data_IF_746219231661
#
_entry.id   IF_746219231661
#
_cell.length_a   1.000
_cell.length_b   1.000
_cell.length_c   1.000
_cell.angle_alpha   90.00
_cell.angle_beta   90.00
_cell.angle_gamma   90.00
#
_symmetry.space_group_name_H-M   'P 1'
#
loop_
_entity.id
_entity.type
_entity.pdbx_description
1 polymer ?
#
# COMPACT_ATOMS: atom_id res chain seq x y z
N UNK A 1 10.02 -31.22 -3.25
CA UNK A 1 9.24 -31.15 -2.38
C UNK A 1 9.18 -29.37 -2.08
N UNK A 2 8.58 -28.31 -2.20
CA UNK A 2 8.66 -26.99 -1.69
C UNK A 2 8.21 -27.40 0.06
N UNK A 3 8.77 -27.04 0.46
CA UNK A 3 8.33 -26.71 2.17
C UNK A 3 7.09 -25.52 2.35
N UNK A 4 6.16 -26.57 2.74
CA UNK A 4 4.87 -25.85 2.63
C UNK A 4 4.40 -24.51 3.60
N UNK A 5 4.18 -23.32 2.93
CA UNK A 5 4.64 -21.99 3.28
C UNK A 5 3.40 -22.35 4.64
N UNK A 6 4.26 -21.86 6.14
CA UNK A 6 3.05 -22.20 7.01
C UNK A 6 3.28 -20.54 7.71
N UNK A 7 2.29 -20.44 8.85
CA UNK A 7 2.07 -19.33 9.40
C UNK A 7 3.58 -19.18 10.41
N UNK A 8 4.44 -18.40 10.80
CA UNK A 8 4.87 -17.88 11.66
C UNK A 8 5.06 -16.84 12.72
N UNK A 9 5.36 -16.75 13.63
CA UNK A 9 5.60 -15.76 14.62
C UNK A 9 6.17 -14.57 13.97
N UNK A 10 6.40 -13.92 13.23
CA UNK A 10 6.98 -13.11 12.38
C UNK A 10 6.12 -13.02 11.12
N UNK A 11 5.67 -13.44 10.74
CA UNK A 11 4.48 -13.61 9.89
C UNK A 11 3.06 -14.54 9.98
N UNK A 12 1.99 -14.14 10.71
CA UNK A 12 1.61 -14.34 11.39
C UNK A 12 0.23 -14.75 10.22
N UNK A 13 0.35 -13.71 9.12
CA UNK A 13 -0.84 -13.49 8.19
C UNK A 13 -0.71 -14.46 6.31
N UNK A 14 -0.98 -15.74 6.60
CA UNK A 14 -1.06 -16.74 4.72
C UNK A 14 -2.67 -16.89 4.98
N UNK A 15 -3.40 -15.83 4.42
CA UNK A 15 -4.68 -16.09 3.64
C UNK A 15 -4.60 -16.92 2.63
N UNK A 16 -5.66 -17.60 2.52
CA UNK A 16 -5.89 -18.67 1.50
C UNK A 16 -5.33 -18.05 -0.20
N UNK A 17 -5.74 -16.99 -0.28
CA UNK A 17 -5.35 -16.07 -1.61
C UNK A 17 -3.84 -15.49 -1.19
N UNK A 18 -3.58 -14.88 -0.29
CA UNK A 18 -1.89 -14.64 -0.41
C UNK A 18 -0.85 -16.01 -0.58
N UNK A 19 -1.61 -17.48 0.07
CA UNK A 19 -0.71 -18.32 -0.33
C UNK A 19 -0.70 -18.84 -1.48
N UNK A 20 -2.21 -18.81 -2.70
CA UNK A 20 -2.07 -19.22 -3.45
C UNK A 20 -1.05 -18.02 -4.66
N UNK A 21 -1.05 -17.16 -4.32
CA UNK A 21 -0.44 -15.69 -4.82
C UNK A 21 1.48 -16.17 -4.97
N UNK A 22 1.72 -16.75 -3.33
CA UNK A 22 3.26 -17.04 -3.20
C UNK A 22 3.43 -18.70 -3.97
N UNK A 23 2.29 -19.29 -3.92
CA UNK A 23 2.34 -21.16 -4.46
C UNK A 23 2.86 -20.39 -6.38
N UNK A 24 1.99 -19.34 -6.64
CA UNK A 24 2.32 -19.12 -8.26
C UNK A 24 3.71 -18.17 -8.35
N UNK A 25 4.43 -17.75 -7.37
CA UNK A 25 5.93 -16.77 -6.87
C UNK A 25 6.68 -17.90 -6.76
N UNK A 26 6.68 -19.43 -6.79
CA UNK A 26 7.39 -20.38 -6.48
C UNK A 26 8.78 -20.79 -7.42
N UNK A 27 7.59 -20.65 -8.42
CA UNK A 27 8.67 -21.08 -10.31
C UNK A 27 9.31 -19.82 -10.39
N UNK A 28 10.49 -20.07 -11.50
CA UNK A 28 11.58 -18.99 -11.74
C UNK A 28 11.00 -17.63 -12.53
N UNK A 29 9.30 -17.98 -13.06
CA UNK A 29 8.70 -16.99 -13.80
C UNK A 29 7.60 -16.07 -13.07
N UNK A 30 7.12 -15.61 -13.50
CA UNK A 30 6.05 -14.88 -13.26
C UNK A 30 4.64 -15.12 -14.14
N UNK A 31 5.03 -15.94 -15.19
CA UNK A 31 3.93 -16.90 -15.81
C UNK A 31 2.84 -17.60 -14.62
N UNK A 32 3.09 -18.24 -13.72
CA UNK A 32 1.62 -18.81 -12.78
C UNK A 32 0.95 -17.64 -12.04
N UNK A 33 1.80 -16.59 -11.54
CA UNK A 33 1.64 -15.18 -11.01
C UNK A 33 0.47 -14.57 -12.21
N UNK A 34 0.67 -14.84 -14.08
CA UNK A 34 -0.20 -13.80 -14.83
C UNK A 34 -1.11 -14.50 -15.04
N UNK A 35 -1.53 -15.95 -14.67
CA UNK A 35 -2.36 -16.98 -14.81
C UNK A 35 -3.32 -16.44 -13.68
N UNK A 36 -2.83 -16.56 -12.58
CA UNK A 36 -3.49 -16.62 -11.28
C UNK A 36 -4.46 -15.09 -11.28
N UNK A 37 -3.84 -14.13 -11.85
CA UNK A 37 -4.18 -12.88 -11.86
C UNK A 37 -5.37 -12.73 -12.74
N UNK A 38 -5.23 -13.42 -13.93
CA UNK A 38 -6.21 -13.45 -14.74
C UNK A 38 -7.88 -14.55 -14.75
N UNK A 39 -7.72 -15.64 -14.06
CA UNK A 39 -8.18 -16.64 -14.40
C UNK A 39 -8.38 -16.83 -12.34
N UNK A 40 -8.18 -16.17 -11.38
CA UNK A 40 -8.30 -16.76 -9.94
C UNK A 40 -8.64 -15.68 -9.33
N UNK A 41 -7.93 -14.47 -9.75
CA UNK A 41 -7.74 -13.08 -8.63
C UNK A 41 -9.01 -12.60 -8.20
N UNK A 42 -9.90 -12.51 -9.15
CA UNK A 42 -11.93 -12.27 -9.23
C UNK A 42 -12.42 -13.06 -8.25
N UNK A 43 -12.40 -14.26 -8.31
CA UNK A 43 -12.69 -15.74 -7.59
C UNK A 43 -12.31 -15.06 -5.86
N UNK A 44 -11.02 -15.23 -5.69
CA UNK A 44 -10.44 -14.81 -4.74
C UNK A 44 -11.01 -13.67 -3.51
N UNK A 45 -10.93 -12.66 -4.18
CA UNK A 45 -11.53 -11.30 -4.19
C UNK A 45 -13.10 -11.26 -3.51
N UNK A 46 -13.63 -11.93 -4.77
CA UNK A 46 -15.50 -12.08 -4.12
C UNK A 46 -15.27 -12.90 -2.48
N UNK A 47 -14.73 -14.10 -2.81
CA UNK A 47 -14.49 -14.38 -1.57
C UNK A 47 -14.08 -13.99 -0.10
N UNK A 48 -13.25 -12.91 -0.31
CA UNK A 48 -12.20 -12.68 1.07
C UNK A 48 -12.85 -10.99 1.36
N UNK A 49 -13.29 -10.88 0.32
CA UNK A 49 -13.98 -8.86 0.35
C UNK A 49 -15.40 -8.97 0.71
N UNK A 50 -15.69 -7.59 1.30
CA UNK A 50 -16.96 -6.99 2.09
C UNK A 50 -17.05 -6.04 1.31
N UNK A 51 -16.07 -5.21 0.16
CA UNK A 51 -15.83 -3.84 -0.33
C UNK A 51 -16.59 -4.16 -1.49
N UNK A 52 -17.56 -3.45 -2.19
CA UNK A 52 -18.24 -3.33 -3.34
C UNK A 52 -16.98 -3.11 -4.06
N UNK A 53 -16.30 -3.76 -4.94
CA UNK A 53 -15.12 -3.87 -6.26
C UNK A 53 -15.92 -3.93 -7.52
N UNK A 54 -16.62 -3.11 -7.38
CA UNK A 54 -17.02 -2.74 -9.12
C UNK A 54 -16.15 -2.35 -10.01
N UNK A 55 -15.05 -1.53 -9.72
CA UNK A 55 -14.07 -0.54 -10.33
C UNK A 55 -12.87 -1.83 -10.74
N UNK A 56 -12.34 -2.32 -9.99
CA UNK A 56 -11.75 -3.34 -9.76
C UNK A 56 -12.11 -4.32 -10.54
N UNK A 57 -13.34 -4.77 -10.03
CA UNK A 57 -14.11 -5.62 -11.34
C UNK A 57 -14.04 -5.67 -12.65
N UNK A 58 -14.22 -4.27 -12.65
CA UNK A 58 -14.53 -3.63 -13.97
C UNK A 58 -13.08 -3.42 -15.05
N UNK A 59 -11.86 -3.08 -14.34
CA UNK A 59 -10.81 -3.02 -14.67
C UNK A 59 -9.86 -4.71 -14.80
N UNK A 60 -9.90 -5.59 -14.00
CA UNK A 60 -9.62 -6.58 -14.39
C UNK A 60 -10.73 -7.62 -15.46
N UNK A 61 -11.91 -7.28 -15.65
CA UNK A 61 -12.38 -7.49 -16.90
C UNK A 61 -11.98 -7.06 -18.47
N UNK A 62 -11.78 -5.74 -18.31
CA UNK A 62 -11.01 -4.74 -19.60
C UNK A 62 -9.73 -5.39 -19.96
N UNK A 63 -8.72 -5.33 -18.88
CA UNK A 63 -7.40 -6.04 -18.87
C UNK A 63 -7.16 -7.19 -19.86
N UNK A 64 -7.99 -7.85 -19.93
CA UNK A 64 -8.07 -9.29 -20.63
C UNK A 64 -8.57 -8.59 -22.12
N UNK A 65 -9.68 -8.09 -22.55
CA UNK A 65 -9.50 -7.51 -23.15
C UNK A 65 -8.87 -6.51 -23.93
N UNK A 66 -8.02 -5.94 -23.38
CA UNK A 66 -6.87 -4.89 -24.00
C UNK A 66 -6.10 -5.34 -24.38
N UNK A 67 -5.42 -6.38 -24.49
CA UNK A 67 -4.29 -7.21 -24.36
C UNK A 67 -3.41 -7.08 -22.91
N UNK A 68 -3.65 -6.99 -21.87
CA UNK A 68 -3.65 -7.50 -20.67
C UNK A 68 -2.52 -6.78 -20.02
N UNK A 69 -2.78 -5.05 -19.96
CA UNK A 69 -1.68 -4.20 -19.78
C UNK A 69 -1.70 -4.28 -17.84
N UNK A 70 -2.30 -5.00 -16.93
CA UNK A 70 -1.93 -5.37 -15.80
C UNK A 70 -0.70 -6.58 -15.83
N UNK A 71 -0.78 -7.40 -16.52
CA UNK A 71 0.36 -7.98 -16.80
C UNK A 71 1.92 -7.80 -17.12
N UNK A 72 1.50 -6.79 -18.01
CA UNK A 72 2.85 -5.77 -18.60
C UNK A 72 3.52 -5.43 -17.39
N UNK A 73 2.73 -4.75 -16.79
CA UNK A 73 3.24 -4.30 -15.47
C UNK A 73 3.33 -4.98 -14.25
N UNK A 74 2.54 -6.56 -14.64
CA UNK A 74 3.13 -7.06 -13.25
C UNK A 74 4.77 -7.66 -13.32
N UNK A 75 5.16 -8.03 -15.15
CA UNK A 75 6.20 -8.63 -15.56
C UNK A 75 7.52 -7.33 -15.08
N UNK A 76 7.23 -6.06 -14.94
CA UNK A 76 7.55 -5.04 -14.85
C UNK A 76 8.22 -4.86 -13.23
N UNK A 77 7.29 -4.92 -12.72
CA UNK A 77 7.57 -5.08 -10.93
C UNK A 77 9.17 -6.18 -10.78
N UNK A 78 9.83 -6.03 -10.05
CA UNK A 78 11.07 -6.73 -9.48
C UNK A 78 10.09 -8.01 -8.56
N UNK A 79 10.61 -8.73 -9.31
CA UNK A 79 10.32 -10.38 -8.24
C UNK A 79 10.33 -10.16 -6.97
N UNK A 80 11.38 -9.82 -6.47
CA UNK A 80 11.54 -9.99 -5.25
C UNK A 80 10.91 -8.76 -4.45
N UNK A 81 10.39 -7.47 -5.01
CA UNK A 81 9.39 -6.44 -4.44
C UNK A 81 8.23 -7.15 -4.98
N UNK A 82 7.58 -8.14 -5.86
CA UNK A 82 6.68 -8.85 -5.89
C UNK A 82 6.00 -9.71 -4.71
N UNK A 83 7.26 -10.52 -4.41
CA UNK A 83 7.35 -11.25 -2.94
C UNK A 83 6.95 -10.84 -1.75
N UNK A 84 7.73 -9.57 -1.46
CA UNK A 84 7.45 -8.32 -0.35
C UNK A 84 6.31 -7.81 -0.19
N UNK A 85 6.22 -7.73 -1.69
CA UNK A 85 3.95 -6.72 -1.34
C UNK A 85 3.36 -7.97 -1.17
N UNK A 86 3.06 -9.20 -1.51
CA UNK A 86 2.31 -10.38 -1.76
C UNK A 86 2.65 -10.72 0.06
N UNK A 87 4.14 -10.87 0.57
CA UNK A 87 3.80 -11.49 2.39
C UNK A 87 3.65 -10.25 3.04
N UNK A 88 3.69 -9.13 2.81
CA UNK A 88 3.36 -8.07 3.81
C UNK A 88 4.21 -7.80 4.32
N UNK A 89 5.94 -8.03 3.44
CA UNK A 89 6.69 -7.36 4.61
C UNK A 89 7.66 -6.56 3.79
N UNK A 90 6.98 -5.81 2.92
CA UNK A 90 7.52 -4.35 1.93
C UNK A 90 8.43 -3.44 3.08
N UNK A 91 8.09 -3.45 4.24
CA UNK A 91 9.00 -2.36 5.62
C UNK A 91 9.84 -2.84 5.95
N UNK A 92 9.85 -4.39 6.00
CA UNK A 92 10.70 -5.14 6.33
C UNK A 92 12.12 -5.18 5.33
N UNK A 93 11.82 -6.01 4.22
CA UNK A 93 12.53 -6.24 3.53
C UNK A 93 13.56 -4.59 2.73
N UNK A 94 12.31 -3.76 2.74
CA UNK A 94 12.68 -2.50 2.28
C UNK A 94 13.19 -1.52 3.01
N UNK A 95 13.74 -1.92 4.57
CA UNK A 95 13.92 -0.96 5.27
C UNK A 95 15.22 -0.21 4.32
N UNK A 96 15.97 1.19 5.40
CA UNK A 96 16.87 1.76 4.88
C UNK A 96 18.19 0.91 5.04
N UNK A 97 18.32 0.20 5.64
CA UNK A 97 19.25 -0.67 5.89
C UNK A 97 19.49 -1.66 4.97
N UNK A 98 18.55 -2.01 3.75
CA UNK A 98 18.85 -3.08 3.25
C UNK A 98 19.12 -2.29 1.89
N UNK A 99 19.74 -3.20 1.19
CA UNK A 99 20.12 -2.32 -0.45
C UNK A 99 18.86 -3.67 -1.49
N UNK A 100 17.89 -3.02 -1.53
CA UNK A 100 16.93 -3.76 -2.32
C UNK A 100 16.70 -2.67 -3.95
N UNK A 101 17.01 -3.34 -4.98
CA UNK A 101 16.65 -2.20 -6.52
C UNK A 101 15.12 -2.00 -5.85
N UNK A 102 14.56 -0.56 -6.17
CA UNK A 102 13.72 -0.18 -6.34
C UNK A 102 13.59 0.96 -7.22
N UNK A 103 12.07 0.84 -8.14
CA UNK A 103 11.89 2.11 -8.80
C UNK A 103 12.42 3.44 -8.51
N UNK A 104 13.14 4.30 -9.38
CA UNK A 104 13.40 5.76 -8.96
C UNK A 104 11.95 6.21 -9.24
N UNK A 105 11.72 7.75 -8.28
CA UNK A 105 10.13 8.13 -8.10
C UNK A 105 10.07 9.15 -8.56
N UNK A 106 10.91 9.86 -9.72
CA UNK A 106 10.88 11.20 -10.59
C UNK A 106 9.52 10.81 -11.78
N UNK A 107 8.72 9.38 -11.23
CA UNK A 107 7.59 9.24 -12.26
C UNK A 107 6.39 8.92 -12.15
N UNK A 108 5.43 8.74 -13.09
CA UNK A 108 4.46 8.47 -12.68
C UNK A 108 4.35 6.64 -12.39
N UNK A 109 3.01 6.57 -11.80
CA UNK A 109 2.77 5.16 -11.31
C UNK A 109 2.48 4.64 -10.02
N UNK A 110 2.33 3.48 -9.71
CA UNK A 110 1.85 3.00 -7.98
C UNK A 110 3.18 2.84 -7.24
N UNK A 111 2.88 3.52 -6.12
CA UNK A 111 3.61 3.15 -4.84
C UNK A 111 2.80 2.09 -3.32
N UNK A 112 3.71 1.70 -3.12
CA UNK A 112 3.69 1.41 -1.12
C UNK A 112 3.75 1.84 -0.41
N UNK A 113 3.79 2.17 0.99
CA UNK A 113 3.87 2.54 1.76
C UNK A 113 3.80 1.44 3.15
N UNK A 114 4.23 1.10 4.20
CA UNK A 114 3.99 0.32 4.72
C UNK A 114 4.68 0.82 6.39
N UNK A 115 4.53 0.73 7.04
CA UNK A 115 5.25 1.56 8.61
C UNK A 115 5.52 0.25 9.25
N UNK A 116 7.15 0.82 9.87
CA UNK A 116 7.84 0.07 10.68
C UNK A 116 8.05 0.58 12.09
N UNK A 117 8.74 0.08 12.96
CA UNK A 117 8.82 0.61 14.34
C UNK A 117 10.42 1.24 14.67
N UNK A 118 10.75 2.49 14.89
CA UNK A 118 12.08 2.73 14.86
C UNK A 118 12.92 1.91 15.88
N UNK A 119 13.97 1.40 15.33
CA UNK A 119 14.79 0.50 16.23
C UNK A 119 14.52 -0.98 15.91
N UNK A 120 13.75 -1.49 15.21
CA UNK A 120 12.95 -2.72 15.03
C UNK A 120 13.55 -3.81 13.85
N UNK A 121 14.33 -2.86 13.04
CA UNK A 121 14.75 -3.38 12.30
C UNK A 121 13.64 -3.31 10.76
N UNK A 122 12.79 -2.59 10.54
CA UNK A 122 11.95 -2.83 9.49
C UNK A 122 10.30 -3.40 9.93
N UNK A 123 10.45 -4.13 11.32
CA UNK A 123 9.57 -4.97 11.83
C UNK A 123 8.54 -3.69 12.34
N UNK A 124 7.16 -4.43 12.42
CA UNK A 124 6.02 -3.75 12.88
C UNK A 124 6.12 -4.23 14.29
N UNK A 125 4.44 -4.38 14.97
CA UNK A 125 4.18 -4.67 16.20
C UNK A 125 4.04 -5.72 16.76
N UNK A 126 4.46 -6.37 17.85
CA UNK A 126 4.41 -7.84 18.59
C UNK A 126 2.46 -8.00 18.29
N UNK A 127 1.95 -8.81 19.07
CA UNK A 127 1.01 -9.51 19.23
C UNK A 127 0.11 -8.95 20.18
N UNK A 128 0.82 -8.76 21.18
CA UNK A 128 0.09 -7.19 22.69
C UNK A 128 0.68 -5.60 21.87
N UNK A 129 1.23 -5.35 21.83
CA UNK A 129 1.02 -4.08 20.72
C UNK A 129 -0.19 -4.02 19.65
N UNK A 130 -0.16 -4.98 18.90
CA UNK A 130 -1.22 -4.48 17.89
C UNK A 130 -2.62 -5.23 18.58
N UNK A 131 -3.19 -5.64 19.68
CA UNK A 131 -4.11 -5.90 20.13
C UNK A 131 -4.15 -4.12 21.13
N UNK A 132 -3.72 -3.51 21.45
CA UNK A 132 -3.53 -2.51 21.97
C UNK A 132 -4.18 -1.46 20.91
N UNK A 133 -3.54 -1.25 19.68
CA UNK A 133 -3.67 -0.66 18.44
C UNK A 133 -5.32 -1.09 18.25
N UNK A 134 -5.72 -2.25 18.21
CA UNK A 134 -6.98 -2.95 18.03
C UNK A 134 -8.07 -2.07 19.06
N UNK A 135 -8.01 -2.05 19.97
CA UNK A 135 -8.63 -1.49 21.79
C UNK A 135 -8.77 -0.30 20.83
N UNK A 136 -7.20 0.81 20.74
CA UNK A 136 -7.49 2.27 20.27
C UNK A 136 -8.18 2.66 19.09
N UNK A 137 -8.46 1.99 18.00
CA UNK A 137 -9.19 1.51 16.68
C UNK A 137 -10.82 1.58 16.96
N UNK A 138 -11.00 0.74 18.41
CA UNK A 138 -11.82 0.44 18.49
C UNK A 138 -12.70 1.31 19.25
N UNK A 139 -11.62 2.15 20.18
CA UNK A 139 -12.37 3.49 20.69
C UNK A 139 -12.29 4.84 19.82
N UNK A 140 -11.72 4.68 18.78
CA UNK A 140 -11.58 5.61 17.58
C UNK A 140 -13.11 5.69 16.88
N UNK A 141 -13.46 4.76 16.11
CA UNK A 141 -14.89 3.67 16.01
C UNK A 141 -15.85 4.45 16.77
N UNK A 142 -15.90 4.19 17.91
CA UNK A 142 -17.36 4.26 19.24
C UNK A 142 -17.13 5.96 19.09
N UNK A 143 -15.93 6.69 19.04
CA UNK A 143 -16.17 8.14 19.08
C UNK A 143 -16.94 8.83 18.15
N UNK A 144 -16.63 8.11 16.24
CA UNK A 144 -17.33 8.54 15.27
C UNK A 144 -19.35 8.10 15.62
N UNK A 145 -19.18 6.91 16.40
CA UNK A 145 -20.76 6.66 16.58
C UNK A 145 -21.35 7.69 17.52
N UNK A 146 -20.52 8.37 18.80
CA UNK A 146 -20.93 8.95 19.98
C UNK A 146 -21.32 10.61 19.31
N UNK A 147 -20.17 11.03 18.13
CA UNK A 147 -20.62 12.09 17.53
C UNK A 147 -21.50 11.99 16.46
N UNK A 148 -22.03 11.02 15.85
CA UNK A 148 -23.05 11.04 15.11
C UNK A 148 -24.68 10.88 15.85
N UNK A 149 -24.40 10.68 17.09
CA UNK A 149 -25.93 10.90 18.19
C UNK A 149 -26.05 12.04 18.53
N UNK A 150 -25.07 13.00 18.70
CA UNK A 150 -24.80 13.99 19.27
C UNK A 150 -25.07 15.55 18.37
N UNK A 151 -25.05 15.00 16.85
CA UNK A 151 -24.68 15.95 15.69
C UNK A 151 -25.13 17.54 15.88
N UNK A 152 -26.24 17.75 17.16
CA UNK A 152 -26.35 19.07 17.35
C UNK A 152 -26.67 19.64 18.89
N UNK A 153 -25.78 18.70 20.09
CA UNK A 153 -26.29 19.53 21.14
C UNK A 153 -25.18 18.66 21.87
N UNK A 154 -23.88 19.62 21.91
CA UNK A 154 -22.81 18.91 22.95
C UNK A 154 -23.25 19.20 24.31
N UNK A 155 -24.14 19.36 24.68
CA UNK A 155 -24.67 19.62 26.42
C UNK A 155 -25.18 18.28 26.68
N UNK A 156 -25.73 16.88 26.39
CA UNK A 156 -26.17 16.12 26.49
C UNK A 156 -24.93 14.63 26.63
N UNK A 157 -23.87 14.79 25.95
CA UNK A 157 -22.80 14.02 26.47
C UNK A 157 -22.60 13.45 27.72
N UNK A 158 -22.86 12.18 27.93
CA UNK A 158 -22.37 11.23 28.99
C UNK A 158 -21.08 11.31 29.25
N UNK A 159 -20.45 11.52 30.40
CA UNK A 159 -19.16 11.03 30.96
C UNK A 159 -18.49 9.91 29.91
N UNK A 160 -18.70 8.62 29.11
CA UNK A 160 -18.22 7.80 27.92
C UNK A 160 -17.97 8.65 26.89
N UNK A 161 -18.86 9.41 26.02
CA UNK A 161 -18.82 9.86 24.65
C UNK A 161 -17.95 11.19 24.87
N UNK A 162 -17.77 11.66 26.05
CA UNK A 162 -16.62 12.96 26.48
C UNK A 162 -15.14 12.19 26.16
N UNK A 163 -15.42 10.69 27.34
CA UNK A 163 -14.16 10.11 27.18
C UNK A 163 -13.58 10.10 25.85
N UNK A 164 -14.30 9.36 24.93
CA UNK A 164 -14.21 8.62 23.63
C UNK A 164 -13.77 10.13 22.39
N UNK A 165 -14.57 11.44 22.83
CA UNK A 165 -14.14 12.85 22.26
C UNK A 165 -12.78 12.94 22.96
N UNK A 166 -12.46 13.36 24.03
CA UNK A 166 -10.85 13.52 24.83
C UNK A 166 -10.17 12.70 24.03
N UNK A 167 -10.24 11.38 23.66
CA UNK A 167 -9.40 10.42 22.85
C UNK A 167 -9.14 10.46 21.41
N UNK A 168 -10.35 10.80 21.04
CA UNK A 168 -10.49 11.16 19.30
C UNK A 168 -9.80 12.38 19.33
N UNK A 169 -9.75 13.52 19.58
CA UNK A 169 -9.41 14.78 19.59
C UNK A 169 -8.14 14.72 19.93
N UNK A 170 -7.56 14.18 20.63
CA UNK A 170 -5.82 13.92 21.08
C UNK A 170 -5.17 12.93 19.69
N UNK A 171 -5.72 11.90 19.60
CA UNK A 171 -5.12 11.05 18.36
C UNK A 171 -5.15 12.09 16.85
N UNK A 172 -6.50 13.03 16.56
CA UNK A 172 -6.08 14.20 15.90
C UNK A 172 -5.22 14.84 15.63
N UNK A 173 -5.00 15.76 16.91
CA UNK A 173 -3.94 16.55 17.29
C UNK A 173 -2.19 16.13 17.04
N UNK A 174 -2.31 14.97 16.46
CA UNK A 174 -0.97 14.30 16.30
C UNK A 174 -0.39 14.83 14.80
N UNK A 175 -1.84 14.90 14.04
CA UNK A 175 -1.24 15.05 12.58
C UNK A 175 -0.74 16.51 12.16
N UNK A 176 -0.42 17.36 13.49
CA UNK A 176 -0.30 18.64 13.02
C UNK A 176 -0.73 19.75 11.93
N UNK A 177 -2.05 19.33 11.51
CA UNK A 177 -2.53 19.67 10.02
C UNK A 177 -3.53 20.61 10.64
N UNK A 178 -3.67 21.64 10.09
CA UNK A 178 -4.72 22.50 9.82
C UNK A 178 -5.87 22.50 9.61
N UNK A 179 -6.29 20.83 9.90
CA UNK A 179 -7.82 20.59 9.71
C UNK A 179 -9.29 20.75 10.33
N UNK A 180 -9.92 21.11 9.58
CA UNK A 180 -11.36 21.30 10.14
C UNK A 180 -12.42 20.15 9.62
N UNK A 181 -13.04 20.68 10.68
CA UNK A 181 -13.84 19.28 10.46
C UNK A 181 -15.09 19.97 8.98
N UNK A 182 -15.68 18.54 8.49
CA UNK A 182 -16.36 19.12 6.98
C UNK A 182 -17.69 18.39 7.76
N UNK A 183 -19.04 19.11 7.63
CA UNK A 183 -20.40 18.20 7.13
C UNK A 183 -20.40 17.93 8.97
N UNK A 184 -19.98 18.90 9.99
CA UNK A 184 -20.72 18.48 11.40
C UNK A 184 -19.93 17.13 12.08
N UNK A 185 -18.77 16.17 11.46
CA UNK A 185 -18.33 15.15 11.57
C UNK A 185 -16.98 15.71 12.05
N UNK A 186 -16.88 15.68 13.26
CA UNK A 186 -15.76 16.01 14.33
C UNK A 186 -14.46 15.21 13.81
N UNK A 187 -14.51 14.11 13.04
CA UNK A 187 -12.77 13.28 13.46
C UNK A 187 -12.09 13.37 11.79
N UNK A 188 -11.37 13.26 12.22
CA UNK A 188 -10.27 13.74 11.03
C UNK A 188 -10.18 12.49 9.82
N UNK A 189 -10.18 11.21 10.67
CA UNK A 189 -9.52 10.32 9.97
C UNK A 189 -10.97 8.98 9.89
N UNK A 190 -12.13 9.40 10.28
CA UNK A 190 -13.75 8.88 10.09
C UNK A 190 -14.59 9.59 9.56
N UNK A 191 -14.67 9.99 7.97
CA UNK A 191 -15.55 11.22 7.89
C UNK A 191 -17.14 10.59 7.23
N UNK A 192 -17.39 9.57 7.51
CA UNK A 192 -18.39 8.92 7.13
C UNK A 192 -19.15 7.37 7.11
N UNK A 193 -19.45 6.86 6.85
CA UNK A 193 -20.20 5.66 6.77
C UNK A 193 -19.39 4.79 6.44
N UNK A 194 -18.97 4.66 5.14
CA UNK A 194 -18.21 4.16 3.90
C UNK A 194 -16.78 3.76 4.69
N UNK A 195 -16.00 5.39 5.51
CA UNK A 195 -14.71 5.03 6.05
C UNK A 195 -14.79 4.17 7.13
N UNK A 196 -15.72 4.54 8.09
CA UNK A 196 -16.06 3.65 9.40
C UNK A 196 -16.23 2.49 8.92
N UNK A 197 -16.83 1.40 7.60
CA UNK A 197 -16.64 0.56 7.78
C UNK A 197 -15.87 -0.33 7.88
N UNK A 198 -14.87 0.16 6.92
CA UNK A 198 -13.39 0.03 6.31
C UNK A 198 -12.71 -0.19 7.61
N UNK A 199 -12.50 0.98 8.35
CA UNK A 199 -11.87 0.72 9.31
C UNK A 199 -11.96 -0.35 10.34
N UNK A 200 -13.48 -0.75 10.69
CA UNK A 200 -14.30 -1.48 11.30
C UNK A 200 -13.55 -2.96 11.14
N UNK A 201 -13.55 -3.05 10.00
CA UNK A 201 -12.55 -3.91 8.74
C UNK A 201 -11.63 -4.18 9.03
N UNK A 202 -11.09 -3.17 8.85
CA UNK A 202 -9.45 -3.39 9.25
C UNK A 202 -8.97 -3.74 10.88
N UNK A 203 -10.01 -3.07 11.82
CA UNK A 203 -9.69 -3.78 13.25
C UNK A 203 -9.57 -5.21 13.17
N UNK A 204 -11.14 -5.92 12.47
CA UNK A 204 -11.20 -7.71 12.19
C UNK A 204 -10.33 -8.11 11.85
N UNK A 205 -9.12 -7.54 10.62
CA UNK A 205 -8.61 -8.01 9.82
C UNK A 205 -7.48 -8.16 11.07
N UNK A 206 -7.29 -7.20 11.69
CA UNK A 206 -5.42 -6.98 13.09
C UNK A 206 -6.19 -8.12 13.80
N UNK A 207 -7.65 -8.30 14.32
CA UNK A 207 -8.40 -9.88 15.23
C UNK A 207 -7.58 -10.65 14.58
N UNK A 208 -7.98 -11.19 13.60
CA UNK A 208 -7.59 -11.85 12.84
C UNK A 208 -5.88 -12.47 12.92
N UNK A 209 -5.23 -11.29 12.52
CA UNK A 209 -3.85 -11.87 12.53
C UNK A 209 -2.94 -11.74 13.90
N UNK A 210 -3.64 -11.24 14.96
CA UNK A 210 -3.25 -11.94 16.24
C UNK A 210 -3.88 -13.66 16.82
N UNK A 211 -5.03 -13.72 16.55
CA UNK A 211 -5.63 -15.21 16.33
C UNK A 211 -5.05 -16.05 15.40
N UNK A 212 -4.32 -15.74 14.60
CA UNK A 212 -3.94 -16.69 13.78
C UNK A 212 -2.28 -17.06 14.28
N UNK A 213 -1.85 -15.88 15.05
CA UNK A 213 -0.05 -16.20 15.03
C UNK A 213 -0.30 -17.08 16.22
N UNK A 214 1.29 -17.95 15.65
CA UNK A 214 1.41 -19.18 16.87
C UNK A 214 2.31 -18.81 17.92
N UNK A 215 2.81 -17.31 17.72
CA UNK A 215 3.54 -16.71 19.18
C UNK A 215 2.29 -16.81 20.50
N UNK A 216 2.72 -17.98 21.22
CA UNK A 216 2.23 -17.97 22.44
C UNK A 216 2.52 -16.84 23.51
N UNK A 217 3.62 -15.97 22.99
CA UNK A 217 4.10 -14.99 24.20
C UNK A 217 3.62 -13.66 23.96
N UNK A 218 3.81 -13.60 22.50
CA UNK A 218 2.91 -12.30 22.20
C UNK A 218 4.02 -11.08 21.82
N UNK A 219 4.89 -11.23 22.18
CA UNK A 219 6.51 -10.34 22.12
C UNK A 219 7.38 -10.77 20.78
N UNK A 220 6.70 -11.81 19.84
CA UNK A 220 7.57 -11.78 18.47
C UNK A 220 7.04 -10.08 18.01
N UNK A 221 7.93 -9.70 17.03
CA UNK A 221 7.75 -8.62 16.33
C UNK A 221 7.84 -8.95 14.93
N UNK A 222 6.51 -8.43 14.73
CA UNK A 222 6.01 -9.05 13.01
C UNK A 222 6.49 -8.47 11.97
N UNK A 223 7.38 -9.06 11.30
CA UNK A 223 8.02 -8.62 9.73
C UNK A 223 6.52 -8.60 8.83
N UNK A 224 5.52 -8.87 8.89
CA UNK A 224 4.54 -8.63 8.49
C UNK A 224 3.80 -6.92 8.73
N UNK A 225 3.47 -6.04 7.64
CA UNK A 225 2.70 -4.66 8.39
C UNK A 225 1.47 -4.86 7.50
N UNK A 226 0.63 -4.03 7.95
CA UNK A 226 -0.35 -3.10 6.71
C UNK A 226 0.26 -2.45 5.66
N UNK A 227 0.08 -2.87 4.35
CA UNK A 227 0.13 -2.10 3.52
C UNK A 227 -0.88 -0.74 2.85
N UNK A 228 -0.04 0.07 2.58
CA UNK A 228 -1.15 1.13 2.17
C UNK A 228 -0.26 1.33 0.49
N UNK A 229 -1.40 1.44 -0.68
CA UNK A 229 -1.24 1.52 -2.16
C UNK A 229 -1.70 3.04 -2.37
N UNK A 230 -1.01 3.46 -3.30
CA UNK A 230 -1.42 5.06 -3.91
C UNK A 230 -1.07 5.16 -5.38
N UNK A 231 -1.33 5.99 -5.67
CA UNK A 231 -0.86 6.39 -7.11
C UNK A 231 -0.92 7.65 -7.45
N UNK A 232 0.28 8.43 -8.31
CA UNK A 232 0.85 10.37 -8.89
C UNK A 232 0.98 9.85 -9.82
N UNK A 233 1.16 11.14 -10.66
CA UNK A 233 1.26 11.31 -11.84
C UNK A 233 2.89 11.90 -11.35
N UNK A 234 3.44 12.04 -9.95
CA UNK A 234 4.46 12.35 -9.56
C UNK A 234 4.86 11.75 -7.73
N UNK A 235 5.23 10.52 -8.10
CA UNK A 235 5.74 9.87 -7.14
C UNK A 235 6.36 10.66 -6.07
N UNK A 236 7.73 11.26 -6.81
CA UNK A 236 8.77 12.38 -5.83
C UNK A 236 8.03 13.03 -5.43
N UNK A 237 6.76 14.09 -5.48
CA UNK A 237 6.18 15.15 -4.73
C UNK A 237 5.56 14.31 -3.39
N UNK A 238 4.66 12.83 -4.05
CA UNK A 238 4.04 12.75 -3.35
C UNK A 238 3.79 11.45 -1.78
N UNK A 239 5.13 10.77 -2.34
CA UNK A 239 6.01 10.13 -0.86
C UNK A 239 6.16 10.87 0.10
N UNK A 240 6.55 11.90 0.41
CA UNK A 240 7.28 12.98 1.59
C UNK A 240 5.78 12.98 2.67
N UNK A 241 4.59 13.03 1.57
CA UNK A 241 3.51 13.16 2.67
C UNK A 241 2.86 11.73 3.48
N UNK A 242 3.49 10.85 3.27
CA UNK A 242 3.33 9.81 3.77
C UNK A 242 4.32 9.96 4.99
N UNK A 243 5.50 10.33 5.49
CA UNK A 243 6.26 10.29 6.55
C UNK A 243 5.45 10.37 7.61
N UNK A 244 5.69 10.17 8.68
CA UNK A 244 5.23 10.23 10.21
C UNK A 244 5.86 12.09 10.75
N UNK A 245 7.20 12.77 9.92
CA UNK A 245 7.42 13.92 10.34
C UNK A 245 6.77 14.79 9.70
N UNK A 246 5.92 14.42 8.76
CA UNK A 246 4.85 15.11 7.88
C UNK A 246 3.64 15.63 8.61
N UNK A 247 2.87 16.54 8.06
CA UNK A 247 1.73 16.99 8.29
C UNK A 247 -0.03 15.96 8.28
N UNK A 248 0.90 14.56 7.32
CA UNK A 248 0.13 13.57 6.92
C UNK A 248 -1.36 14.12 6.58
N UNK A 249 -1.80 15.54 6.13
CA UNK A 249 -3.02 16.08 5.00
C UNK A 249 -3.08 15.22 3.88
N UNK A 250 -2.27 14.96 3.30
CA UNK A 250 -2.36 13.84 2.11
C UNK A 250 -2.36 12.77 2.48
N UNK A 251 -2.46 12.32 3.47
CA UNK A 251 -2.56 10.84 3.55
C UNK A 251 -3.23 10.17 3.56
N UNK A 252 -3.51 8.78 2.65
CA UNK A 252 -4.81 7.96 3.14
C UNK A 252 -5.31 7.61 4.53
N UNK A 253 -6.72 7.72 4.37
CA UNK A 253 -7.10 8.06 6.13
C UNK A 253 -7.03 6.71 6.69
N UNK A 254 -7.09 5.30 6.27
CA UNK A 254 -6.21 4.49 6.63
C UNK A 254 -4.93 5.07 7.60
N UNK A 255 -4.13 5.09 6.68
CA UNK A 255 -2.52 4.88 6.74
C UNK A 255 -2.45 6.00 8.05
N UNK A 256 -2.99 7.34 7.79
CA UNK A 256 -3.24 8.11 8.57
C UNK A 256 -3.81 8.07 9.95
N UNK A 257 -4.80 7.35 10.05
CA UNK A 257 -5.41 6.89 11.78
C UNK A 257 -4.29 6.02 12.57
N UNK A 258 -3.78 4.83 11.77
CA UNK A 258 -2.51 4.42 11.88
C UNK A 258 -1.57 4.73 12.83
N UNK A 259 -1.04 5.77 12.19
CA UNK A 259 0.00 6.75 12.27
C UNK A 259 -0.31 7.50 13.32
N UNK A 260 -1.32 8.05 13.80
CA UNK A 260 -1.83 8.78 14.93
C UNK A 260 -2.39 8.44 15.38
N UNK A 261 -2.49 7.20 15.72
CA UNK A 261 -2.75 6.48 17.49
C UNK A 261 -1.55 5.65 17.70
N UNK A 262 -0.34 5.07 16.84
CA UNK A 262 0.75 4.75 16.92
C UNK A 262 1.24 6.13 17.72
N UNK A 263 1.37 7.11 16.96
CA UNK A 263 2.24 8.58 17.64
C UNK A 263 1.66 8.84 19.07
N UNK A 264 0.30 8.82 18.95
CA UNK A 264 -0.40 9.23 20.47
C UNK A 264 0.12 8.43 21.65
N UNK A 265 0.41 7.10 21.35
CA UNK A 265 0.95 5.76 22.22
C UNK A 265 2.38 6.67 22.29
N UNK A 266 2.91 7.14 21.68
CA UNK A 266 4.24 7.72 21.79
C UNK A 266 4.91 6.24 21.12
N UNK A 267 4.93 5.58 20.43
CA UNK A 267 5.65 4.46 19.65
C UNK A 267 5.97 5.20 18.29
N UNK A 268 7.40 5.28 18.50
CA UNK A 268 8.18 5.59 17.41
C UNK A 268 8.22 4.94 16.14
N UNK A 269 7.18 5.37 15.13
CA UNK A 269 6.91 5.12 14.02
C UNK A 269 7.69 5.44 12.74
N UNK A 270 7.83 5.27 12.03
CA UNK A 270 8.11 5.76 10.14
C UNK A 270 7.56 4.55 9.20
N UNK A 271 8.20 5.12 8.03
CA UNK A 271 7.25 4.14 6.80
C UNK A 271 8.53 4.47 5.76
N UNK A 272 8.24 2.99 5.20
CA UNK A 272 8.73 2.60 4.13
C UNK A 272 8.16 2.77 2.64
N UNK A 273 8.37 4.15 2.16
CA UNK A 273 7.34 4.50 0.84
C UNK A 273 8.63 4.14 -0.39
N UNK A 274 8.12 3.36 -1.13
CA UNK A 274 8.61 3.29 -2.65
C UNK A 274 7.67 3.36 -4.00
N UNK A 275 8.09 4.10 -4.81
CA UNK A 275 8.18 3.37 -6.15
C UNK A 275 7.71 1.93 -6.46
N UNK A 276 6.51 1.46 -6.97
CA UNK A 276 6.49 -0.16 -6.93
C UNK A 276 6.38 -0.31 -8.22
N UNK A 277 5.95 0.34 -9.51
CA UNK A 277 6.07 0.05 -10.87
C UNK A 277 5.62 1.78 -11.58
N UNK A 278 6.18 2.10 -12.89
CA UNK A 278 5.97 3.13 -13.39
C UNK A 278 5.23 2.84 -14.49
N UNK A 279 4.14 3.71 -14.56
CA UNK A 279 2.39 4.23 -15.45
C UNK A 279 3.64 4.39 -17.09
N UNK A 280 3.61 3.88 -17.83
CA UNK A 280 4.34 4.38 -19.20
C UNK A 280 3.15 5.10 -19.90
N UNK A 281 1.71 4.48 -19.94
CA UNK A 281 0.60 5.12 -20.48
C UNK A 281 -0.32 5.51 -19.99
N UNK A 282 -1.18 6.17 -19.84
CA UNK A 282 -1.92 6.93 -19.35
C UNK A 282 -2.94 6.28 -18.47
N UNK A 283 -3.28 5.21 -19.39
CA UNK A 283 -4.82 4.35 -19.00
C UNK A 283 -3.72 3.41 -17.95
N UNK A 284 -2.22 2.94 -17.91
CA UNK A 284 -1.66 2.02 -17.20
C UNK A 284 -1.70 2.66 -15.40
N UNK A 285 -1.91 4.00 -15.54
CA UNK A 285 -1.61 4.81 -14.28
C UNK A 285 -3.25 3.88 -13.24
N UNK A 286 -4.39 3.82 -13.18
CA UNK A 286 -4.96 3.44 -12.63
C UNK A 286 -5.19 2.11 -12.68
N UNK A 287 -4.63 1.33 -13.62
CA UNK A 287 -4.58 0.04 -13.53
C UNK A 287 -3.33 -0.73 -12.46
N UNK A 288 -2.05 0.02 -12.49
CA UNK A 288 -1.04 -0.35 -11.73
C UNK A 288 -1.55 -0.19 -10.27
N UNK A 289 -2.08 1.04 -9.62
CA UNK A 289 -2.53 1.23 -8.47
C UNK A 289 -3.36 -0.05 -8.19
N UNK A 290 -4.42 -0.37 -8.92
CA UNK A 290 -5.28 -1.63 -8.69
C UNK A 290 -4.33 -2.68 -8.73
N UNK A 291 -3.24 -3.39 -9.54
CA UNK A 291 -2.64 -4.27 -9.45
C UNK A 291 -1.81 -4.29 -8.27
N UNK A 292 -1.31 -3.13 -7.58
CA UNK A 292 -0.01 -3.24 -6.66
C UNK A 292 -1.18 -3.15 -5.46
N UNK A 293 -2.38 -3.21 -5.24
CA UNK A 293 -3.67 -2.95 -4.09
C UNK A 293 -4.10 -4.66 -4.22
N UNK A 294 -3.90 -5.25 -5.30
CA UNK A 294 -4.71 -6.78 -5.48
C UNK A 294 -3.25 -7.47 -5.32
N UNK A 295 -1.69 -7.39 -5.18
CA UNK A 295 -0.59 -8.29 -4.96
C UNK A 295 -0.53 -7.65 -3.58
N UNK A 296 -0.58 -6.55 -2.74
CA UNK A 296 -0.83 -6.19 -1.36
C UNK A 296 -1.25 -6.75 -0.32
N UNK A 297 -2.57 -7.09 -0.92
CA UNK A 297 -4.09 -6.73 -0.40
C UNK A 297 -4.28 -5.78 0.29
N UNK A 298 -3.86 -4.94 0.03
CA UNK A 298 -4.14 -3.44 0.55
C UNK A 298 -5.40 -2.95 1.09
N UNK A 299 -6.35 -3.46 0.40
CA UNK A 299 -7.75 -3.23 1.05
C UNK A 299 -7.63 -3.69 2.57
N UNK A 300 -9.15 -2.50 3.16
CA UNK A 300 -8.84 -2.30 4.80
C UNK A 300 -9.21 -4.17 5.25
N UNK A 301 -10.31 -4.49 4.55
CA UNK A 301 -10.96 -5.68 5.28
C UNK A 301 -10.04 -7.20 4.54
N UNK A 302 -9.02 -6.92 3.82
CA UNK A 302 -7.97 -8.03 3.63
C UNK A 302 -6.55 -7.62 4.52
N UNK A 303 -7.25 -6.48 5.39
CA UNK A 303 -5.44 -6.27 6.33
C UNK A 303 -4.83 -5.47 5.96
N UNK A 304 -4.80 -4.64 5.44
CA UNK A 304 -4.18 -3.39 4.34
C UNK A 304 -5.01 -1.77 5.13
N UNK A 305 -4.48 -1.12 4.47
CA UNK A 305 -4.64 0.65 4.74
C UNK A 305 -5.53 1.40 3.33
N UNK A 306 -5.81 0.70 2.85
CA UNK A 306 -6.69 0.96 1.95
C UNK A 306 -8.18 1.47 2.15
N UNK A 307 -8.99 2.65 2.20
CA UNK A 307 -10.16 2.54 2.53
C UNK A 307 -11.12 2.35 2.06
N UNK A 308 -10.46 2.71 0.36
CA UNK A 308 -11.44 3.34 -0.95
C UNK A 308 -10.89 2.03 -1.89
N UNK A 309 -11.66 1.40 -2.66
CA UNK A 309 -11.38 0.85 -4.00
C UNK A 309 -10.64 1.77 -4.70
N UNK A 310 -9.19 1.22 -5.38
CA UNK A 310 -8.38 1.51 -5.80
C UNK A 310 -8.91 1.93 -7.77
N UNK A 311 -8.05 2.58 -8.21
CA UNK A 311 -8.60 3.18 -9.91
C UNK A 311 -9.51 3.90 -10.18
N UNK A 312 -9.61 4.97 -9.08
CA UNK A 312 -10.37 5.77 -9.13
C UNK A 312 -9.92 7.18 -9.18
N UNK A 313 -8.79 7.55 -9.91
CA UNK A 313 -8.19 8.95 -10.48
C UNK A 313 -9.14 8.51 -12.20
N UNK A 314 -9.75 9.70 -12.43
CA UNK A 314 -10.57 9.69 -13.44
C UNK A 314 -9.26 10.66 -14.08
N UNK A 315 -8.43 11.32 -14.38
CA UNK A 315 -8.28 12.88 -14.87
C UNK A 315 -6.14 12.88 -15.00
N UNK A 316 -6.07 12.02 -15.27
CA UNK A 316 -4.11 11.98 -15.79
C UNK A 316 -3.97 11.81 -16.97
N UNK A 317 -4.18 12.58 -17.82
CA UNK A 317 -3.99 12.09 -19.23
C UNK A 317 -2.92 12.70 -19.84
N UNK A 318 -2.19 13.45 -19.03
CA UNK A 318 -0.91 14.51 -18.99
C UNK A 318 0.22 13.83 -18.72
N UNK A 319 0.52 13.33 -17.73
CA UNK A 319 1.85 12.71 -16.98
C UNK A 319 2.50 11.62 -17.73
N UNK A 320 1.90 10.26 -18.37
CA UNK A 320 2.72 9.60 -18.90
C UNK A 320 2.83 9.37 -19.97
N UNK A 321 1.87 10.03 -20.42
CA UNK A 321 2.58 10.71 -21.90
C UNK A 321 3.97 11.29 -22.23
N UNK A 322 4.05 12.61 -21.26
CA UNK A 322 5.57 13.11 -21.09
C UNK A 322 6.57 12.26 -20.94
N UNK A 323 6.54 11.15 -19.32
CA UNK A 323 7.47 10.18 -19.47
C UNK A 323 7.47 9.35 -20.33
N UNK A 324 6.95 9.11 -20.91
CA UNK A 324 7.03 8.43 -22.18
C UNK A 324 7.97 9.33 -23.35
N UNK A 325 7.56 10.27 -23.48
CA UNK A 325 8.17 10.98 -24.77
C UNK A 325 10.06 11.18 -24.01
N UNK A 326 9.71 11.47 -22.89
CA UNK A 326 11.66 11.48 -22.30
C UNK A 326 11.84 10.23 -22.27
N UNK A 327 11.66 9.12 -22.23
CA UNK A 327 12.32 7.83 -22.19
C UNK A 327 12.43 7.71 -23.54
N UNK A 328 11.96 8.04 -24.50
CA UNK A 328 11.93 7.74 -26.09
C UNK A 328 13.27 8.42 -26.39
N UNK A 329 13.11 9.74 -26.16
CA UNK A 329 14.31 10.91 -26.52
C UNK A 329 15.54 10.12 -25.89
N UNK A 330 15.91 9.86 -24.57
CA UNK A 330 16.96 9.13 -23.79
C UNK A 330 17.25 7.95 -24.58
N UNK A 331 16.01 6.80 -24.88
CA UNK A 331 16.85 5.57 -25.87
C UNK A 331 17.53 6.54 -27.30
N UNK A 332 16.69 6.84 -28.13
CA UNK A 332 17.34 7.37 -29.16
C UNK A 332 18.31 7.99 -29.07
N UNK A 333 18.92 9.10 -27.59
CA UNK A 333 20.28 9.33 -27.80
C UNK A 333 21.01 8.10 -27.64
N UNK A 334 20.80 6.92 -26.89
CA UNK A 334 21.38 5.52 -26.47
C UNK A 334 21.70 5.24 -27.64
N UNK A 335 20.99 5.08 -28.48
CA UNK A 335 21.12 3.97 -29.65
C UNK A 335 21.99 4.88 -30.16
N UNK A 336 21.86 6.43 -30.13
CA UNK A 336 23.09 7.61 -31.03
C UNK A 336 24.35 6.95 -30.81
N UNK A 337 24.53 6.68 -29.10
CA UNK A 337 26.24 6.73 -28.79
C UNK A 337 26.39 5.20 -28.85
N UNK A 338 25.51 4.50 -29.19
CA UNK A 338 25.95 2.87 -29.61
C UNK A 338 26.48 2.80 -30.97
N UNK A 339 25.71 3.22 -31.22
CA UNK A 339 25.90 3.55 -32.79
C UNK A 339 27.46 4.39 -33.46
N UNK A 340 27.61 5.83 -32.69
CA UNK A 340 28.81 6.10 -32.38
C UNK A 340 29.89 5.81 -32.14
N UNK A 341 29.98 5.02 -31.16
CA UNK A 341 30.88 3.27 -30.91
C UNK A 341 31.34 2.91 -31.51
N UNK A 342 30.08 2.12 -32.26
CA UNK A 342 30.23 1.13 -33.07
C UNK A 342 31.60 1.55 -34.30
N UNK A 343 30.96 3.32 -35.04
CA UNK A 343 31.76 3.38 -35.96
C UNK A 343 33.08 4.43 -36.12
N UNK A 344 33.37 4.04 -34.41
CA UNK A 344 34.73 4.91 -33.59
C UNK A 344 35.24 3.53 -34.21
N UNK A 345 34.92 2.62 -33.54
CA UNK A 345 35.55 0.82 -33.13
C UNK A 345 35.71 0.63 -35.20
N UNK A 346 35.05 0.94 -36.08
CA UNK A 346 35.52 0.78 -37.62
C UNK A 346 36.16 1.55 -37.81
N UNK A 347 36.16 3.00 -37.52
CA UNK A 347 37.59 3.62 -37.87
C UNK A 347 39.17 3.22 -37.43
N UNK A 348 39.11 3.10 -35.93
CA UNK A 348 40.21 2.22 -35.53
C UNK A 348 40.58 0.88 -36.35
N UNK A 349 39.83 -0.07 -36.43
CA UNK A 349 40.30 -0.90 -36.88
C UNK A 349 40.66 -0.73 -38.39
N UNK A 350 39.84 -0.12 -39.30
CA UNK A 350 40.88 1.02 -40.76
C UNK A 350 41.77 1.28 -40.82
N UNK A 351 42.52 2.33 -39.77
CA UNK A 351 43.57 2.36 -39.73
C UNK A 351 44.74 1.69 -38.88
N UNK A 352 44.47 0.71 -37.88
CA UNK A 352 45.04 -0.14 -37.60
C UNK A 352 45.91 -1.06 -38.97
N UNK A 353 44.90 -1.26 -39.66
CA UNK A 353 45.62 -1.83 -41.01
C UNK A 353 46.18 -1.23 -42.19
N UNK A 354 46.32 0.08 -42.03
CA UNK A 354 47.38 0.75 -42.70
C UNK A 354 48.44 1.31 -42.18
#
# INVERSE_FOLDING_TARGET
>A
MAARLVPTAERPLLGDTRLKMLEALEEDSLFEMSFFLRSEMMRCLEKDTNLPLHRTRQALAQDNANGSPMVKLLHAIPRKLTSSLVMGTLAYDYHPLQHNEKYPDDGAGAYAVAPYIEGRDGKFLNNKETQSLIDDLEFYIDAYHANARHQNNDQLMDVRDRRLQNFSNAVDKVSKDNWTPRDGVKLRWIQGKSTCNAIVAFREALVNRVKASPDATGDVYHEQAPIYVGCSDRMDGRLPHHSPKSTLSDTGMGLGLLLSILKYREISVDVVAIPVVWAWEDEMLPLSEVLVTLLAQSLADQGGLNVVEPGTQKDVRAAASAQTARRHEELEQYDAICDANEQLAQWQAYYSRM
#
